data_IF_804231285598
#
_entry.id   IF_804231285598
#
_cell.length_a   1.000
_cell.length_b   1.000
_cell.length_c   1.000
_cell.angle_alpha   90.00
_cell.angle_beta   90.00
_cell.angle_gamma   90.00
#
_symmetry.space_group_name_H-M   'P 1'
#
loop_
_entity.id
_entity.type
_entity.pdbx_description
1 polymer ?
#
# COMPACT_ATOMS: atom_id res chain seq x y z
N UNK A 1 -0.52 0.46 -23.20
CA UNK A 1 -2.03 1.03 -21.86
C UNK A 1 -1.27 0.96 -20.82
N UNK A 2 -1.40 2.12 -19.81
CA UNK A 2 -1.02 2.28 -18.30
C UNK A 2 -1.98 2.02 -17.20
N UNK A 3 -3.36 2.58 -17.40
CA UNK A 3 -4.36 2.19 -16.72
C UNK A 3 -5.19 2.09 -17.55
N UNK A 4 -6.34 1.04 -16.54
CA UNK A 4 -7.50 0.75 -17.02
C UNK A 4 -8.63 0.94 -15.81
N UNK A 5 -9.68 2.03 -16.46
CA UNK A 5 -10.64 2.66 -16.13
C UNK A 5 -11.99 1.82 -15.88
N UNK A 6 -12.72 0.72 -14.67
CA UNK A 6 -14.05 0.36 -14.70
C UNK A 6 -15.08 1.08 -14.61
N UNK A 7 -15.83 1.37 -16.01
CA UNK A 7 -17.31 2.49 -15.66
C UNK A 7 -18.25 1.57 -15.87
N UNK A 8 -18.97 1.65 -14.28
CA UNK A 8 -20.35 0.94 -14.43
C UNK A 8 -21.18 1.88 -14.94
N UNK A 9 -22.39 1.64 -15.96
CA UNK A 9 -23.48 1.97 -16.09
C UNK A 9 -24.94 1.15 -15.66
N UNK A 10 -24.95 0.68 -14.92
CA UNK A 10 -25.66 -0.61 -14.33
C UNK A 10 -27.37 0.47 -13.65
N UNK A 11 -26.87 1.56 -12.99
CA UNK A 11 -27.72 2.71 -12.45
C UNK A 11 -28.17 3.79 -13.08
N UNK A 12 -27.45 3.74 -14.71
CA UNK A 12 -27.70 5.03 -15.32
C UNK A 12 -28.65 5.13 -16.61
N UNK A 13 -29.51 5.79 -17.14
CA UNK A 13 -29.80 6.15 -18.48
C UNK A 13 -29.06 6.08 -19.51
N UNK A 14 -29.38 5.49 -20.80
CA UNK A 14 -28.33 5.69 -21.87
C UNK A 14 -27.85 7.19 -21.93
N UNK A 15 -28.28 8.10 -21.85
CA UNK A 15 -28.64 9.61 -22.37
C UNK A 15 -27.27 9.92 -20.92
N UNK A 16 -27.68 9.50 -19.56
CA UNK A 16 -26.79 9.94 -18.39
C UNK A 16 -25.61 9.23 -18.71
N UNK A 17 -25.78 8.18 -19.06
CA UNK A 17 -23.97 7.28 -19.36
C UNK A 17 -23.20 7.74 -20.38
N UNK A 18 -24.15 8.66 -21.45
CA UNK A 18 -22.96 8.66 -22.46
C UNK A 18 -22.71 10.51 -22.43
N UNK A 19 -23.57 11.22 -21.53
CA UNK A 19 -22.83 12.66 -21.09
C UNK A 19 -22.06 12.23 -20.02
N UNK A 20 -22.03 11.55 -19.26
CA UNK A 20 -20.97 11.35 -18.20
C UNK A 20 -19.70 10.55 -18.97
N UNK A 21 -19.62 9.78 -19.81
CA UNK A 21 -18.58 9.28 -20.04
C UNK A 21 -17.74 10.31 -21.08
N UNK A 22 -18.77 11.26 -21.84
CA UNK A 22 -18.17 12.33 -22.41
C UNK A 22 -16.79 13.21 -21.71
N UNK A 23 -17.86 13.27 -20.58
CA UNK A 23 -17.08 14.37 -19.81
C UNK A 23 -16.33 13.85 -19.03
N UNK A 24 -16.17 12.24 -18.79
CA UNK A 24 -14.47 11.56 -18.59
C UNK A 24 -13.83 11.32 -19.08
N UNK A 25 -14.06 11.48 -20.60
CA UNK A 25 -12.95 11.53 -21.57
C UNK A 25 -12.45 12.69 -22.05
N UNK A 26 -13.69 13.84 -21.48
CA UNK A 26 -12.95 16.11 -21.74
C UNK A 26 -11.97 15.41 -20.58
N UNK A 27 -11.62 15.21 -19.37
CA UNK A 27 -11.36 15.24 -18.28
C UNK A 27 -9.81 14.79 -18.23
N UNK A 28 -9.78 13.50 -19.32
CA UNK A 28 -8.64 12.60 -19.29
C UNK A 28 -7.63 13.45 -20.44
N UNK A 29 -8.49 13.34 -21.37
CA UNK A 29 -8.07 14.67 -22.86
C UNK A 29 -7.27 15.78 -22.43
N UNK A 30 -8.11 16.83 -21.20
CA UNK A 30 -7.47 17.84 -20.59
C UNK A 30 -6.43 17.75 -19.61
N UNK A 31 -5.78 16.53 -18.94
CA UNK A 31 -5.06 15.95 -18.03
C UNK A 31 -3.60 15.82 -18.98
N UNK A 32 -4.00 15.36 -20.54
CA UNK A 32 -2.78 14.61 -21.59
C UNK A 32 -2.80 13.65 -21.51
N UNK A 33 -3.57 12.68 -21.33
CA UNK A 33 -3.87 11.08 -21.40
C UNK A 33 -4.60 11.20 -22.60
N UNK A 34 -4.55 9.96 -23.23
CA UNK A 34 -4.66 9.17 -24.51
C UNK A 34 -6.02 8.25 -24.23
N UNK A 35 -7.10 8.14 -24.71
CA UNK A 35 -8.10 7.47 -23.97
C UNK A 35 -8.81 6.27 -25.10
N UNK A 36 -9.07 4.91 -25.02
CA UNK A 36 -9.64 4.11 -25.99
C UNK A 36 -10.39 3.75 -24.99
N UNK A 37 -11.81 3.69 -25.67
CA UNK A 37 -13.19 2.94 -25.03
C UNK A 37 -13.66 1.23 -25.67
N UNK A 38 -13.08 0.27 -24.58
CA UNK A 38 -13.53 -1.02 -25.17
C UNK A 38 -14.87 -1.48 -23.85
N UNK A 39 -15.87 -2.77 -24.94
CA UNK A 39 -16.61 -3.20 -23.84
C UNK A 39 -16.13 -4.10 -22.95
N UNK A 40 -16.61 -3.76 -21.65
CA UNK A 40 -16.11 -5.01 -20.65
C UNK A 40 -17.27 -5.97 -20.54
N UNK A 41 -17.82 -6.28 -19.72
CA UNK A 41 -18.56 -7.30 -19.37
C UNK A 41 -20.13 -6.42 -19.39
N UNK A 42 -21.26 -7.59 -18.67
CA UNK A 42 -22.62 -7.23 -18.90
C UNK A 42 -23.12 -5.53 -19.00
N UNK A 43 -22.58 -5.04 -17.89
CA UNK A 43 -23.00 -3.40 -17.62
C UNK A 43 -21.63 -2.35 -17.21
N UNK A 44 -20.49 -2.52 -17.98
CA UNK A 44 -18.94 -2.39 -17.80
C UNK A 44 -18.46 -1.85 -18.65
N UNK A 45 -17.97 -0.79 -18.93
CA UNK A 45 -17.14 -0.08 -20.06
C UNK A 45 -15.54 0.19 -19.61
N UNK A 46 -15.05 -0.22 -20.21
CA UNK A 46 -13.54 -0.49 -20.03
C UNK A 46 -12.94 1.37 -20.37
N UNK A 47 -12.29 1.86 -19.83
CA UNK A 47 -11.36 3.18 -20.46
C UNK A 47 -9.89 2.78 -20.23
N UNK A 48 -9.44 2.52 -21.19
CA UNK A 48 -7.96 1.85 -21.85
C UNK A 48 -7.45 3.37 -21.52
N UNK A 49 -6.14 3.96 -20.96
CA UNK A 49 -5.24 4.87 -20.66
C UNK A 49 -3.82 4.99 -20.99
N UNK A 50 -3.82 6.34 -21.80
CA UNK A 50 -1.96 6.20 -22.10
C UNK A 50 -2.07 7.37 -22.02
N UNK A 51 -0.36 7.77 -21.50
CA UNK A 51 0.04 9.14 -21.94
C UNK A 51 0.27 9.51 -23.32
N UNK A 52 -0.89 10.43 -23.59
CA UNK A 52 -0.57 11.17 -25.73
C UNK A 52 0.42 11.19 -26.11
N UNK A 53 1.57 11.99 -25.62
CA UNK A 53 2.97 12.75 -26.08
C UNK A 53 4.24 11.99 -25.10
N UNK A 54 4.75 11.14 -25.59
CA UNK A 54 6.48 10.54 -24.23
C UNK A 54 6.92 12.21 -23.78
N UNK A 55 7.53 13.07 -24.80
CA UNK A 55 7.92 14.34 -24.19
C UNK A 55 7.07 15.06 -23.00
N UNK A 56 6.11 14.72 -23.25
CA UNK A 56 5.16 15.57 -22.17
C UNK A 56 5.16 15.00 -20.30
N UNK A 57 4.88 13.26 -20.64
CA UNK A 57 5.81 12.23 -19.87
C UNK A 57 6.82 12.53 -19.26
N UNK A 58 8.18 12.88 -20.12
CA UNK A 58 9.27 13.34 -19.38
C UNK A 58 9.42 14.65 -18.71
N UNK A 59 8.81 15.47 -19.43
CA UNK A 59 8.58 16.69 -18.31
C UNK A 59 8.18 16.98 -17.29
N UNK A 60 7.03 16.33 -17.37
CA UNK A 60 6.33 15.98 -15.84
C UNK A 60 7.02 14.97 -15.00
N UNK A 61 7.75 14.22 -15.56
CA UNK A 61 8.96 13.26 -14.55
C UNK A 61 9.98 14.05 -14.16
N UNK A 62 10.54 15.22 -14.83
CA UNK A 62 11.12 15.96 -14.64
C UNK A 62 11.18 16.99 -13.60
N UNK A 63 9.81 17.83 -13.70
CA UNK A 63 9.18 18.33 -12.75
C UNK A 63 8.86 17.79 -11.36
N UNK A 64 8.02 16.34 -11.68
CA UNK A 64 8.26 15.69 -10.39
C UNK A 64 9.09 15.29 -9.56
N UNK A 65 10.73 14.87 -10.64
CA UNK A 65 11.93 15.19 -9.62
C UNK A 65 12.73 16.46 -8.99
N UNK A 66 12.30 17.02 -9.40
CA UNK A 66 12.65 18.49 -9.00
C UNK A 66 11.58 18.97 -7.79
N UNK A 67 10.66 18.88 -7.85
CA UNK A 67 9.59 18.92 -6.65
C UNK A 67 10.39 18.33 -5.40
N UNK A 68 10.85 17.04 -5.90
CA UNK A 68 10.61 15.72 -4.73
C UNK A 68 11.99 16.46 -4.05
N UNK A 69 13.29 16.89 -5.25
CA UNK A 69 14.45 17.76 -4.51
C UNK A 69 14.07 19.09 -3.63
N UNK A 70 13.61 19.65 -4.22
CA UNK A 70 12.97 20.95 -3.52
C UNK A 70 12.49 20.69 -2.40
N UNK A 71 11.29 19.42 -1.72
CA UNK A 71 10.89 19.29 -0.23
C UNK A 71 11.84 18.53 -0.15
N UNK A 72 13.41 18.17 -0.46
CA UNK A 72 14.36 17.56 0.44
C UNK A 72 14.23 16.07 0.54
N UNK A 73 13.58 15.61 -0.60
CA UNK A 73 12.92 14.02 -0.34
C UNK A 73 14.27 13.36 -1.24
N UNK A 74 14.61 13.76 -2.47
CA UNK A 74 16.34 13.71 -3.17
C UNK A 74 17.16 14.54 -2.16
N UNK A 75 18.20 13.69 -2.12
CA UNK A 75 19.13 14.03 -1.90
C UNK A 75 20.43 15.07 -3.01
N UNK A 76 20.14 14.76 -4.24
CA UNK A 76 20.86 15.49 -5.65
C UNK A 76 20.22 16.61 -5.94
N UNK A 77 20.33 17.49 -6.68
CA UNK A 77 19.48 18.24 -7.56
C UNK A 77 19.79 17.31 -8.94
N UNK A 78 18.87 17.38 -9.64
CA UNK A 78 18.36 17.07 -10.66
C UNK A 78 19.19 17.80 -12.03
N UNK A 79 19.97 17.27 -12.81
CA UNK A 79 20.69 17.96 -13.95
C UNK A 79 19.56 19.01 -14.69
N UNK A 80 20.21 20.37 -15.08
CA UNK A 80 19.43 21.34 -15.72
C UNK A 80 18.51 20.79 -16.93
N UNK A 81 19.37 20.01 -17.53
CA UNK A 81 19.22 19.26 -18.74
C UNK A 81 18.57 18.19 -18.39
N UNK A 82 16.89 18.13 -19.15
CA UNK A 82 16.42 16.66 -18.97
C UNK A 82 16.30 15.72 -19.49
N UNK A 83 17.47 15.77 -20.93
CA UNK A 83 17.62 14.68 -21.56
C UNK A 83 19.31 13.80 -20.76
N UNK A 84 19.94 14.85 -20.20
CA UNK A 84 20.64 14.21 -19.17
C UNK A 84 20.12 13.63 -17.92
N UNK A 85 19.64 14.38 -17.15
CA UNK A 85 18.84 13.85 -16.45
C UNK A 85 18.24 12.35 -16.54
N UNK A 86 17.60 12.23 -17.60
CA UNK A 86 16.93 11.08 -18.16
C UNK A 86 18.24 9.68 -18.74
N UNK A 87 19.15 10.12 -18.73
CA UNK A 87 20.06 9.38 -19.12
C UNK A 87 21.19 8.47 -18.18
N UNK A 88 21.37 9.67 -17.21
CA UNK A 88 21.32 9.09 -15.88
C UNK A 88 20.42 8.38 -14.95
N UNK A 89 19.48 9.01 -14.63
CA UNK A 89 18.26 7.88 -13.78
C UNK A 89 17.28 7.82 -15.25
N UNK A 90 17.20 5.82 -15.47
CA UNK A 90 16.51 5.85 -16.40
C UNK A 90 14.71 5.91 -16.32
N UNK A 91 13.80 6.14 -16.63
CA UNK A 91 12.55 6.02 -15.97
C UNK A 91 12.32 4.40 -15.52
N UNK A 92 12.03 4.42 -14.43
CA UNK A 92 11.23 3.06 -14.11
C UNK A 92 9.79 3.25 -14.24
N UNK A 93 9.20 1.98 -14.60
CA UNK A 93 8.17 1.43 -14.69
C UNK A 93 7.04 1.75 -13.16
N UNK A 94 7.32 1.89 -12.44
CA UNK A 94 6.93 2.30 -11.09
C UNK A 94 6.82 3.34 -11.08
N UNK A 95 7.60 4.65 -11.50
CA UNK A 95 7.67 6.05 -11.61
C UNK A 95 6.65 6.47 -12.59
N UNK A 96 6.55 6.16 -13.70
CA UNK A 96 6.16 6.34 -14.95
C UNK A 96 4.55 5.67 -14.65
N UNK A 97 4.65 4.70 -13.87
CA UNK A 97 2.91 4.78 -13.90
C UNK A 97 2.14 5.27 -12.27
N UNK A 98 3.07 5.50 -11.47
CA UNK A 98 3.06 6.79 -10.11
C UNK A 98 2.66 7.75 -10.78
N UNK A 99 3.19 8.40 -11.93
CA UNK A 99 3.10 9.83 -12.34
C UNK A 99 1.44 9.56 -13.34
N UNK A 100 1.68 9.36 -13.94
CA UNK A 100 0.10 8.75 -15.02
C UNK A 100 -1.06 8.35 -13.94
N UNK A 101 -1.07 7.60 -12.60
CA UNK A 101 -2.13 7.35 -11.50
C UNK A 101 -2.25 9.21 -11.20
N UNK A 102 -1.22 9.54 -10.90
CA UNK A 102 -1.16 11.09 -10.31
C UNK A 102 -1.72 12.12 -11.18
N UNK A 103 -1.72 12.01 -12.01
CA UNK A 103 -2.07 12.74 -13.50
C UNK A 103 -4.14 12.25 -12.98
N UNK A 104 -4.49 10.68 -13.06
CA UNK A 104 -5.95 10.81 -13.37
C UNK A 104 -6.35 11.71 -12.03
N UNK A 105 -6.09 10.79 -10.97
CA UNK A 105 -6.45 11.34 -9.56
C UNK A 105 -6.16 12.91 -9.53
N UNK A 106 -5.21 13.37 -9.41
CA UNK A 106 -5.09 14.84 -9.00
C UNK A 106 -5.47 16.07 -9.37
N UNK A 107 -5.92 17.18 -8.56
CA UNK A 107 -6.80 18.30 -8.70
C UNK A 107 -6.16 18.92 -9.98
N UNK A 108 -7.36 19.09 -10.51
CA UNK A 108 -7.15 20.23 -11.94
C UNK A 108 -6.28 21.55 -11.89
N UNK A 109 -6.50 21.99 -10.56
CA UNK A 109 -5.32 22.97 -10.35
C UNK A 109 -3.66 22.34 -10.74
N UNK A 110 -3.75 21.14 -10.69
CA UNK A 110 -2.20 20.95 -10.62
C UNK A 110 -1.97 20.34 -11.58
N UNK A 111 -2.95 20.65 -12.75
CA UNK A 111 -3.06 19.87 -14.22
C UNK A 111 -3.29 18.23 -14.39
N UNK A 112 -4.04 17.93 -13.33
CA UNK A 112 -4.57 16.31 -13.00
C UNK A 112 -6.07 16.30 -13.36
N UNK A 113 -6.63 15.36 -13.91
CA UNK A 113 -8.12 15.38 -13.97
C UNK A 113 -9.24 15.13 -12.98
N UNK A 114 -8.88 15.07 -12.21
CA UNK A 114 -9.37 15.39 -10.61
C UNK A 114 -10.71 13.98 -10.79
N UNK A 115 -10.49 12.83 -10.92
CA UNK A 115 -11.07 11.41 -10.98
C UNK A 115 -11.11 10.87 -9.58
N UNK A 116 -12.34 10.49 -8.76
CA UNK A 116 -12.33 9.53 -7.65
C UNK A 116 -12.92 8.81 -7.56
N UNK A 117 -12.54 7.88 -7.79
CA UNK A 117 -13.37 6.44 -8.16
C UNK A 117 -14.40 6.59 -7.28
N UNK A 118 -15.56 6.05 -7.42
CA UNK A 118 -16.91 5.74 -6.63
C UNK A 118 -17.41 6.89 -5.55
N UNK A 119 -17.20 8.25 -6.00
CA UNK A 119 -17.60 9.34 -5.20
C UNK A 119 -17.48 10.73 -6.42
N UNK A 120 -18.59 11.11 -5.60
CA UNK A 120 -19.00 12.45 -6.17
C UNK A 120 -19.29 12.74 -7.29
N UNK A 121 -18.77 13.37 -8.31
CA UNK A 121 -18.85 12.98 -9.89
C UNK A 121 -18.83 12.17 -10.79
N UNK A 122 -18.18 11.11 -10.36
CA UNK A 122 -17.42 9.79 -10.39
C UNK A 122 -17.62 8.95 -9.65
N UNK A 123 -19.16 8.71 -9.46
CA UNK A 123 -19.37 7.49 -8.53
C UNK A 123 -19.76 6.16 -9.54
N UNK A 124 -19.50 6.09 -10.75
CA UNK A 124 -20.02 5.38 -12.01
C UNK A 124 -18.57 4.38 -12.13
N UNK A 125 -17.24 5.07 -11.62
CA UNK A 125 -16.40 4.73 -11.90
C UNK A 125 -15.62 3.62 -10.91
N UNK A 126 -15.75 1.87 -10.80
CA UNK A 126 -15.73 1.06 -9.63
C UNK A 126 -14.48 1.33 -9.58
N UNK A 127 -13.38 1.49 -9.94
CA UNK A 127 -11.98 0.92 -10.13
C UNK A 127 -11.13 1.51 -11.17
N UNK A 128 -9.73 2.13 -10.81
CA UNK A 128 -8.87 1.92 -11.32
C UNK A 128 -7.73 1.34 -11.31
N UNK A 129 -6.81 0.47 -12.13
CA UNK A 129 -5.92 -0.39 -11.88
C UNK A 129 -5.40 -0.36 -13.17
N UNK A 130 -4.02 -0.81 -12.66
CA UNK A 130 -2.81 -1.49 -13.99
C UNK A 130 -2.64 -2.60 -14.67
N UNK A 131 -2.16 -3.18 -15.83
CA UNK A 131 -2.36 -4.40 -15.96
C UNK A 131 -0.84 -5.00 -15.59
N UNK A 132 -1.53 -5.94 -15.38
CA UNK A 132 0.06 -6.82 -15.45
C UNK A 132 1.03 -7.57 -16.20
N UNK A 133 2.03 -7.45 -16.07
CA UNK A 133 2.90 -7.66 -17.57
C UNK A 133 2.95 -9.56 -17.21
N UNK A 134 2.20 -10.72 -17.81
CA UNK A 134 2.61 -11.73 -17.55
C UNK A 134 3.39 -12.35 -17.92
N UNK A 135 4.27 -11.88 -19.00
CA UNK A 135 5.60 -12.91 -19.33
C UNK A 135 6.28 -12.36 -18.61
N UNK A 136 7.05 -10.85 -18.03
CA UNK A 136 7.72 -10.82 -16.88
C UNK A 136 7.58 -11.75 -15.33
N UNK A 137 6.25 -11.51 -15.25
CA UNK A 137 5.54 -12.01 -13.92
C UNK A 137 6.22 -13.83 -13.47
N UNK A 138 6.07 -14.48 -14.90
CA UNK A 138 6.43 -15.45 -15.21
C UNK A 138 7.97 -15.66 -15.02
N UNK A 139 8.89 -14.89 -15.34
CA UNK A 139 10.49 -15.05 -15.00
C UNK A 139 10.62 -14.28 -14.04
N UNK A 140 10.14 -13.57 -13.80
CA UNK A 140 10.50 -12.84 -12.38
C UNK A 140 9.98 -14.68 -10.63
N UNK A 141 8.72 -14.95 -11.11
CA UNK A 141 8.62 -15.73 -10.15
C UNK A 141 9.66 -17.44 -10.38
N UNK A 142 10.18 -17.47 -11.14
CA UNK A 142 11.04 -18.75 -11.59
C UNK A 142 12.86 -17.80 -10.96
N UNK A 143 12.70 -16.96 -11.40
CA UNK A 143 14.15 -15.94 -10.41
C UNK A 143 14.16 -16.05 -9.48
N UNK A 144 12.81 -15.67 -8.51
CA UNK A 144 12.52 -15.59 -7.15
C UNK A 144 12.68 -16.82 -6.40
N UNK A 145 11.91 -17.90 -7.36
CA UNK A 145 11.74 -19.56 -6.01
C UNK A 145 13.36 -20.21 -6.78
N UNK A 146 14.00 -20.03 -7.87
CA UNK A 146 15.20 -20.18 -7.37
C UNK A 146 16.45 -19.70 -6.87
N UNK A 147 16.33 -18.36 -6.33
CA UNK A 147 17.31 -18.32 -5.15
C UNK A 147 16.90 -18.23 -3.84
N UNK A 148 17.19 -18.52 -3.02
CA UNK A 148 17.38 -18.46 -1.54
C UNK A 148 17.39 -16.68 -0.86
N UNK A 149 18.42 -16.46 -1.13
CA UNK A 149 18.50 -14.56 -0.39
C UNK A 149 18.34 -13.85 -2.11
N UNK A 150 17.40 -12.92 -1.68
CA UNK A 150 17.53 -11.46 -2.65
C UNK A 150 18.67 -10.84 -2.53
N UNK A 151 18.99 -10.30 -3.73
CA UNK A 151 20.27 -9.21 -3.81
C UNK A 151 19.49 -8.08 -3.39
N UNK A 152 20.71 -7.09 -3.31
CA UNK A 152 20.50 -5.48 -2.74
C UNK A 152 19.66 -5.41 -4.77
N UNK A 153 20.29 -5.63 -5.80
CA UNK A 153 19.70 -5.30 -7.14
C UNK A 153 18.37 -5.85 -7.58
N UNK A 154 18.07 -7.20 -6.98
CA UNK A 154 16.79 -8.09 -6.93
C UNK A 154 15.69 -6.69 -6.26
N UNK A 155 16.28 -6.37 -5.06
CA UNK A 155 15.19 -5.37 -4.45
C UNK A 155 14.96 -4.15 -5.25
N UNK A 156 15.46 -3.63 -5.90
CA UNK A 156 16.12 -2.29 -7.16
C UNK A 156 15.55 -2.93 -8.28
N UNK A 157 15.11 -4.03 -8.48
CA UNK A 157 14.05 -4.61 -9.53
C UNK A 157 13.16 -4.27 -9.25
N UNK A 158 12.29 -4.95 -8.02
CA UNK A 158 10.87 -4.56 -7.46
C UNK A 158 10.90 -3.58 -7.45
N UNK A 159 11.68 -2.50 -6.74
CA UNK A 159 11.11 -0.99 -6.78
C UNK A 159 11.07 -0.67 -7.99
N UNK A 160 11.65 -0.63 -9.24
CA UNK A 160 11.70 -0.37 -10.45
C UNK A 160 10.16 -0.68 -11.13
N UNK A 161 9.47 -1.79 -10.61
CA UNK A 161 8.60 -2.11 -11.70
C UNK A 161 7.19 -1.89 -10.52
N UNK A 162 7.35 -2.64 -9.13
CA UNK A 162 6.23 -2.27 -8.40
C UNK A 162 5.95 -1.33 -7.64
N UNK A 163 6.96 -0.80 -7.14
CA UNK A 163 7.41 0.68 -6.33
C UNK A 163 7.68 0.26 -5.09
N UNK A 164 8.11 1.39 -4.11
CA UNK A 164 9.04 1.31 -3.31
C UNK A 164 8.08 0.59 -2.11
N UNK A 165 6.53 0.85 -1.60
CA UNK A 165 6.12 0.38 -1.09
C UNK A 165 6.20 -1.48 -0.93
N UNK A 166 6.22 -2.22 -2.10
CA UNK A 166 5.95 -3.63 -2.23
C UNK A 166 7.86 -3.92 -2.35
N UNK A 167 8.51 -3.00 -2.63
CA UNK A 167 9.89 -2.98 -2.37
C UNK A 167 10.78 -2.91 -0.68
N UNK A 168 9.87 -2.97 -0.09
CA UNK A 168 9.83 -2.04 1.47
C UNK A 168 9.21 -3.49 1.86
N UNK A 169 8.65 -4.38 1.75
CA UNK A 169 7.90 -5.31 1.96
C UNK A 169 8.47 -6.65 2.07
N UNK A 170 8.85 -6.66 1.02
CA UNK A 170 10.10 -7.64 0.37
C UNK A 170 11.56 -7.23 0.96
N UNK A 171 12.08 -6.28 1.34
CA UNK A 171 13.45 -6.14 1.84
C UNK A 171 12.87 -6.46 3.55
N UNK A 172 11.95 -5.85 4.39
CA UNK A 172 10.96 -6.47 5.48
C UNK A 172 11.49 -8.17 5.37
N UNK A 173 10.67 -8.85 4.30
CA UNK A 173 10.03 -10.02 4.86
C UNK A 173 11.67 -10.60 5.29
N UNK A 174 12.88 -10.54 4.16
CA UNK A 174 13.97 -11.19 3.99
C UNK A 174 15.15 -10.79 5.24
N UNK A 175 14.94 -9.32 5.48
CA UNK A 175 15.59 -9.70 7.43
C UNK A 175 14.74 -9.89 8.22
N UNK A 176 13.81 -9.67 8.54
CA UNK A 176 13.09 -10.98 9.14
C UNK A 176 12.85 -12.34 9.00
N UNK A 177 13.21 -12.53 8.30
CA UNK A 177 13.32 -14.24 7.80
C UNK A 177 14.67 -14.63 8.37
N UNK A 178 15.89 -14.08 7.85
CA UNK A 178 17.32 -13.87 8.09
C UNK A 178 17.65 -14.02 9.63
N UNK A 179 16.40 -12.42 10.19
CA UNK A 179 16.60 -12.68 12.18
C UNK A 179 16.09 -13.66 12.56
N UNK A 180 14.91 -14.32 12.04
CA UNK A 180 14.36 -15.42 12.56
C UNK A 180 15.15 -16.69 12.60
N UNK A 181 16.46 -16.99 12.07
CA UNK A 181 17.43 -18.01 12.53
C UNK A 181 17.90 -18.29 13.39
N UNK A 182 18.31 -17.07 14.48
CA UNK A 182 18.85 -16.81 15.52
C UNK A 182 17.53 -17.51 16.72
N UNK A 183 16.17 -17.11 17.10
CA UNK A 183 15.71 -17.48 18.02
C UNK A 183 14.79 -19.23 17.09
N UNK A 184 15.09 -19.53 15.98
CA UNK A 184 14.89 -20.83 15.75
C UNK A 184 15.82 -21.76 15.69
N UNK A 185 17.22 -21.40 15.76
CA UNK A 185 18.16 -22.86 16.27
C UNK A 185 17.95 -22.39 17.76
N UNK A 186 18.29 -21.13 18.63
CA UNK A 186 17.81 -21.01 20.16
C UNK A 186 16.61 -21.83 20.83
N UNK A 187 16.10 -21.93 20.04
CA UNK A 187 14.21 -22.56 20.89
C UNK A 187 14.66 -23.56 20.56
N UNK A 188 14.83 -24.23 19.53
CA UNK A 188 15.37 -25.46 19.01
C UNK A 188 16.37 -25.86 20.45
N UNK A 189 17.08 -25.01 20.46
CA UNK A 189 18.41 -26.27 21.47
C UNK A 189 17.51 -26.14 22.75
N UNK A 190 16.78 -24.67 23.69
CA UNK A 190 15.72 -24.78 24.36
C UNK A 190 15.24 -25.65 24.17
N UNK A 191 14.29 -25.99 23.57
CA UNK A 191 12.94 -27.35 23.66
C UNK A 191 13.79 -28.63 23.75
N UNK A 192 14.86 -29.11 23.20
CA UNK A 192 15.68 -30.56 23.36
C UNK A 192 16.10 -30.11 25.00
N UNK A 193 16.96 -29.36 25.24
CA UNK A 193 17.88 -29.14 26.85
C UNK A 193 17.71 -28.73 27.88
N UNK A 194 17.08 -27.50 28.06
CA UNK A 194 16.18 -27.14 28.86
C UNK A 194 14.41 -27.53 29.27
N UNK A 195 13.95 -27.65 28.27
CA UNK A 195 12.15 -27.52 28.66
C UNK A 195 11.75 -26.74 28.77
N UNK A 196 9.92 -26.80 29.03
CA UNK A 196 9.30 -25.95 29.14
C UNK A 196 9.32 -24.94 30.16
N UNK A 197 8.93 -23.46 29.76
CA UNK A 197 8.58 -22.51 30.36
C UNK A 197 9.92 -22.05 30.86
N UNK A 198 10.96 -22.18 29.96
CA UNK A 198 12.40 -21.55 30.87
C UNK A 198 12.69 -20.09 30.56
N UNK A 199 12.61 -19.66 32.09
CA UNK A 199 13.18 -17.96 31.90
C UNK A 199 14.30 -17.49 30.88
N UNK A 200 15.38 -18.26 30.82
CA UNK A 200 16.72 -18.05 30.30
C UNK A 200 16.20 -17.46 28.54
N UNK A 201 15.32 -18.56 28.49
CA UNK A 201 14.79 -18.48 26.97
C UNK A 201 13.98 -16.82 26.65
N UNK A 202 13.16 -16.64 27.67
CA UNK A 202 12.28 -15.60 27.78
C UNK A 202 13.02 -14.19 27.75
N UNK A 203 14.31 -14.17 28.62
CA UNK A 203 15.11 -12.89 28.38
C UNK A 203 15.68 -13.44 26.93
N UNK A 204 16.29 -14.19 26.14
CA UNK A 204 17.00 -13.83 25.20
C UNK A 204 16.17 -13.87 23.96
N UNK A 205 15.10 -14.18 24.11
CA UNK A 205 13.68 -13.65 23.24
C UNK A 205 13.92 -12.39 22.78
N UNK A 206 13.33 -11.97 24.40
CA UNK A 206 13.13 -10.50 24.70
C UNK A 206 13.73 -9.71 24.12
N UNK A 207 15.06 -9.83 24.74
CA UNK A 207 16.70 -8.80 23.84
C UNK A 207 16.60 -9.44 22.22
N UNK A 208 16.59 -10.30 21.60
CA UNK A 208 16.35 -10.31 20.40
C UNK A 208 15.30 -9.67 19.40
N UNK A 209 13.78 -9.49 20.15
CA UNK A 209 12.63 -8.78 19.70
C UNK A 209 13.45 -7.20 19.78
N UNK A 210 14.06 -6.62 20.86
CA UNK A 210 14.73 -5.46 20.73
C UNK A 210 15.64 -5.39 19.61
N UNK A 211 16.71 -6.33 19.35
CA UNK A 211 17.55 -6.13 18.89
C UNK A 211 17.09 -5.89 17.37
N UNK A 212 16.41 -6.99 16.88
CA UNK A 212 15.70 -7.16 15.52
C UNK A 212 14.69 -5.48 15.00
N UNK A 213 14.22 -5.32 16.14
CA UNK A 213 13.16 -3.96 15.77
C UNK A 213 14.20 -2.24 15.50
N UNK A 214 15.52 -2.53 16.43
CA UNK A 214 16.19 -1.25 16.56
C UNK A 214 17.30 -1.49 15.22
N UNK A 215 17.82 -3.03 14.83
CA UNK A 215 18.32 -3.32 13.16
C UNK A 215 17.16 -2.59 12.22
N UNK A 216 15.86 -2.91 12.15
CA UNK A 216 15.38 -2.57 11.08
C UNK A 216 15.17 -1.22 10.95
N UNK A 217 14.86 -0.32 12.09
CA UNK A 217 14.66 1.09 12.68
C UNK A 217 15.93 1.46 11.37
N UNK A 218 17.03 1.39 11.82
CA UNK A 218 18.16 1.67 10.89
C UNK A 218 18.24 1.44 9.51
N UNK A 219 18.28 0.00 9.39
CA UNK A 219 18.08 -0.20 7.52
C UNK A 219 16.55 0.27 6.83
N UNK A 220 15.93 0.83 7.80
CA UNK A 220 14.73 1.24 6.88
C UNK A 220 15.20 2.60 6.55
N UNK A 221 15.84 3.15 7.32
CA UNK A 221 16.62 4.74 6.63
C UNK A 221 17.14 4.07 6.24
N UNK A 222 18.53 3.44 5.71
CA UNK A 222 19.22 3.38 4.82
C UNK A 222 18.82 2.75 3.56
N UNK A 223 17.70 2.26 3.39
CA UNK A 223 16.84 2.01 2.34
C UNK A 223 16.22 3.12 1.51
N UNK A 224 15.31 3.67 2.58
CA UNK A 224 15.07 5.31 2.43
C UNK A 224 15.54 5.84 1.79
N UNK A 225 16.79 6.59 2.36
CA UNK A 225 18.25 6.87 1.49
C UNK A 225 18.69 6.44 0.41
N UNK A 226 18.76 5.38 0.29
CA UNK A 226 19.41 4.14 -1.00
C UNK A 226 18.55 4.88 -2.09
N UNK A 227 16.84 4.95 -1.86
CA UNK A 227 15.65 4.92 -2.44
C UNK A 227 15.66 5.99 -3.07
N UNK A 228 15.76 7.60 -2.19
CA UNK A 228 15.25 8.58 -2.73
C UNK A 228 13.75 8.86 -2.41
N UNK A 229 13.47 8.13 -1.19
CA UNK A 229 12.13 8.43 -0.41
C UNK A 229 12.13 8.77 0.78
N UNK A 230 13.37 8.96 1.79
CA UNK A 230 13.24 9.75 2.80
C UNK A 230 12.36 11.08 2.94
N UNK A 231 11.57 10.85 4.08
CA UNK A 231 10.59 12.18 4.35
C UNK A 231 9.60 12.16 3.13
N UNK A 232 9.15 11.30 2.16
CA UNK A 232 8.32 11.54 1.44
C UNK A 232 6.74 11.63 1.40
N UNK A 233 6.17 11.55 2.89
CA UNK A 233 5.34 11.40 4.21
C UNK A 233 4.73 12.96 3.46
N UNK A 234 5.88 13.78 3.71
CA UNK A 234 5.75 15.51 3.47
C UNK A 234 4.87 15.79 1.96
N UNK A 235 5.12 15.11 1.11
CA UNK A 235 5.08 15.63 -0.44
C UNK A 235 4.25 14.51 -1.03
N UNK A 236 2.98 13.83 0.16
CA UNK A 236 1.80 13.07 -0.49
C UNK A 236 0.57 14.25 -1.13
N UNK A 237 0.12 13.46 -1.90
CA UNK A 237 -0.34 14.21 -2.60
C UNK A 237 -2.15 14.26 -1.52
N UNK A 238 -2.82 15.40 -1.26
CA UNK A 238 -3.60 15.68 -0.28
C UNK A 238 -5.11 14.70 -1.02
N UNK A 239 -5.78 14.11 0.25
CA UNK A 239 -6.78 13.49 0.19
C UNK A 239 -8.00 14.57 -0.73
N UNK A 240 -8.22 14.12 -1.66
CA UNK A 240 -9.95 14.79 -2.02
C UNK A 240 -11.28 15.01 -1.30
N UNK A 241 -11.25 14.08 -0.27
CA UNK A 241 -12.19 14.18 0.88
C UNK A 241 -11.73 15.17 1.94
N UNK A 242 -10.66 15.63 2.41
CA UNK A 242 -9.91 16.27 3.17
C UNK A 242 -10.74 17.69 3.64
N UNK A 243 -11.79 17.72 4.57
CA UNK A 243 -12.36 19.13 4.84
C UNK A 243 -11.41 19.49 5.62
N UNK A 244 -11.04 20.93 5.13
CA UNK A 244 -10.62 21.87 5.74
C UNK A 244 -11.20 22.99 6.71
N UNK A 245 -10.12 23.41 7.56
CA UNK A 245 -11.30 24.37 8.45
C UNK A 245 -10.90 25.51 8.05
N UNK A 246 -9.12 25.89 7.69
CA UNK A 246 -8.92 27.05 7.60
C UNK A 246 -7.75 26.78 6.46
N UNK A 247 -7.39 28.42 5.57
CA UNK A 247 -5.83 27.66 4.56
C UNK A 247 -5.35 28.80 5.38
N UNK A 248 -3.92 28.18 5.37
CA UNK A 248 -2.39 28.91 5.82
C UNK A 248 -1.65 28.60 4.61
N UNK A 249 -1.15 29.95 4.92
CA UNK A 249 0.33 30.25 4.24
C UNK A 249 1.58 29.52 4.63
N UNK A 250 1.84 28.14 3.97
CA UNK A 250 3.05 27.76 4.65
C UNK A 250 4.58 28.40 4.62
N UNK A 251 5.13 28.39 5.95
CA UNK A 251 6.25 29.53 6.38
C UNK A 251 7.84 29.22 5.22
N UNK A 252 7.43 27.72 4.98
CA UNK A 252 8.71 27.12 4.32
C UNK A 252 8.57 27.10 2.99
N UNK A 253 7.47 26.99 2.05
CA UNK A 253 6.97 27.09 0.98
C UNK A 253 6.49 28.11 0.01
N UNK A 254 5.64 28.75 0.83
CA UNK A 254 5.07 30.07 0.40
C UNK A 254 3.67 29.46 0.24
N UNK A 255 3.30 28.28 -0.43
CA UNK A 255 1.93 27.71 -0.73
C UNK A 255 0.84 28.00 0.39
N UNK A 256 -0.44 27.28 -0.46
CA UNK A 256 -1.23 27.89 0.84
C UNK A 256 -2.13 26.61 1.06
N UNK A 257 -1.77 26.23 2.13
CA UNK A 257 -1.85 24.63 2.57
C UNK A 257 -3.74 24.68 3.55
N UNK A 258 -4.40 23.51 2.94
CA UNK A 258 -5.53 23.34 3.80
C UNK A 258 -4.86 22.40 5.16
N UNK A 259 -5.18 23.10 6.03
CA UNK A 259 -5.19 23.12 7.96
C UNK A 259 -6.24 22.27 8.06
N UNK A 260 -5.85 21.42 9.13
CA UNK A 260 -6.85 21.20 10.32
C UNK A 260 -6.69 20.76 11.77
N UNK A 261 -6.97 21.19 12.17
CA UNK A 261 -6.73 21.21 13.70
C UNK A 261 -5.94 20.35 14.83
N UNK A 262 -5.14 20.11 15.16
CA UNK A 262 -4.75 19.05 15.15
C UNK A 262 -5.37 18.52 16.78
N UNK A 263 -5.87 19.57 17.69
CA UNK A 263 -6.72 18.94 19.02
C UNK A 263 -7.61 18.68 18.32
N UNK A 264 -7.87 19.25 17.58
CA UNK A 264 -9.85 18.42 17.58
C UNK A 264 -9.25 17.11 16.39
N UNK A 265 -8.66 16.78 16.10
CA UNK A 265 -7.97 15.37 15.47
C UNK A 265 -8.04 14.69 16.12
N UNK A 266 -7.08 15.18 17.63
CA UNK A 266 -6.81 14.00 18.92
C UNK A 266 -7.80 14.03 19.44
N UNK A 267 -8.65 14.59 19.84
CA UNK A 267 -10.49 14.29 20.47
C UNK A 267 -11.04 13.51 19.86
N UNK A 268 -10.95 13.38 18.27
CA UNK A 268 -11.93 12.24 17.53
C UNK A 268 -10.89 11.19 17.65
N UNK A 269 -9.90 11.06 18.09
CA UNK A 269 -8.49 9.98 17.73
C UNK A 269 -8.99 9.46 19.41
N UNK A 270 -9.02 9.79 20.13
CA UNK A 270 -9.95 9.27 21.15
C UNK A 270 -11.04 8.49 21.21
N UNK A 271 -11.99 8.44 20.61
CA UNK A 271 -12.89 7.99 20.09
C UNK A 271 -12.82 6.31 19.58
N UNK A 272 -11.92 6.35 19.32
CA UNK A 272 -10.85 5.06 19.06
C UNK A 272 -10.66 3.85 20.35
N UNK A 273 -10.45 4.74 21.41
CA UNK A 273 -9.84 4.10 22.37
C UNK A 273 -11.55 3.35 23.08
N UNK A 274 -12.95 3.79 23.44
CA UNK A 274 -13.69 3.04 23.87
C UNK A 274 -14.21 1.76 22.72
N UNK A 275 -14.14 2.28 21.19
CA UNK A 275 -13.96 1.39 20.18
C UNK A 275 -12.92 0.26 20.32
N UNK A 276 -11.80 0.32 20.76
CA UNK A 276 -10.62 -0.78 21.14
C UNK A 276 -11.40 -1.64 21.88
N UNK A 277 -11.59 -0.81 23.24
CA UNK A 277 -12.29 -1.85 24.35
C UNK A 277 -13.58 -2.55 24.05
N UNK A 278 -14.52 -1.58 23.44
CA UNK A 278 -15.63 -3.03 22.77
C UNK A 278 -15.25 -3.91 22.00
N UNK A 279 -14.70 -3.65 21.01
CA UNK A 279 -14.14 -4.61 20.21
C UNK A 279 -13.10 -5.87 21.42
N UNK A 280 -12.25 -5.63 22.07
CA UNK A 280 -11.54 -6.10 23.07
C UNK A 280 -12.42 -7.17 23.55
N UNK A 281 -13.71 -6.49 24.46
CA UNK A 281 -14.62 -6.88 25.02
C UNK A 281 -15.17 -8.09 24.34
N UNK A 282 -15.70 -7.57 22.79
CA UNK A 282 -16.53 -8.35 22.22
C UNK A 282 -15.87 -9.96 21.69
N UNK A 283 -14.65 -9.51 21.00
CA UNK A 283 -13.71 -11.08 20.56
C UNK A 283 -13.13 -11.73 22.05
N UNK A 284 -13.11 -11.06 22.97
CA UNK A 284 -12.24 -11.67 24.02
C UNK A 284 -13.82 -12.24 24.63
N UNK A 285 -14.73 -11.89 24.48
CA UNK A 285 -15.86 -12.89 25.13
C UNK A 285 -16.34 -13.81 24.33
N UNK A 286 -15.52 -13.67 23.17
CA UNK A 286 -16.25 -14.49 22.07
C UNK A 286 -15.26 -16.17 22.40
N UNK A 287 -13.83 -15.48 22.20
CA UNK A 287 -13.04 -16.53 22.02
C UNK A 287 -12.88 -17.08 23.75
N UNK A 288 -13.49 -16.55 24.99
CA UNK A 288 -13.74 -17.24 26.18
C UNK A 288 -14.56 -18.37 26.31
N UNK A 289 -16.01 -17.86 25.81
CA UNK A 289 -16.77 -18.84 25.84
C UNK A 289 -16.55 -20.22 24.38
N UNK A 290 -15.94 -19.83 23.46
CA UNK A 290 -15.09 -21.04 23.05
C UNK A 290 -14.83 -21.91 23.84
N UNK A 291 -13.25 -21.36 24.32
CA UNK A 291 -12.16 -22.62 25.34
C UNK A 291 -13.50 -23.01 26.25
N UNK A 292 -14.26 -21.65 27.13
CA UNK A 292 -15.11 -22.54 28.02
C UNK A 292 -15.98 -23.79 27.60
N UNK A 293 -16.53 -24.17 26.26
CA UNK A 293 -17.09 -24.59 26.08
C UNK A 293 -16.59 -26.04 25.58
N UNK A 294 -15.10 -25.60 24.83
CA UNK A 294 -14.15 -27.01 24.56
C UNK A 294 -13.79 -27.40 25.91
N UNK A 295 -13.24 -26.77 27.18
CA UNK A 295 -12.75 -27.14 28.36
C UNK A 295 -14.09 -28.41 29.28
N UNK A 296 -15.40 -27.64 28.85
CA UNK A 296 -16.70 -28.52 29.39
C UNK A 296 -16.71 -30.09 28.44
N UNK A 297 -16.29 -29.54 27.06
CA UNK A 297 -16.46 -30.67 26.76
C UNK A 297 -15.51 -32.39 26.56
N UNK A 298 -13.90 -31.35 26.75
CA UNK A 298 -12.90 -32.07 27.03
C UNK A 298 -12.84 -32.97 27.92
N UNK A 299 -12.55 -32.11 29.28
CA UNK A 299 -13.28 -32.29 30.85
C UNK A 299 -14.13 -33.09 31.52
N UNK A 300 -15.30 -32.25 30.85
CA UNK A 300 -16.28 -32.51 32.32
C UNK A 300 -17.20 -33.73 31.66
N UNK A 301 -17.27 -33.59 30.17
CA UNK A 301 -18.35 -34.62 29.27
C UNK A 301 -18.19 -35.58 29.20
N UNK A 302 -18.50 -36.60 29.51
CA UNK A 302 -18.07 -38.22 29.53
C UNK A 302 -19.55 -38.68 29.25
N UNK A 303 -20.55 -37.99 28.01
CA UNK A 303 -21.58 -39.17 27.36
C UNK A 303 -21.14 -39.32 26.04
N UNK A 304 -21.22 -40.52 25.29
CA UNK A 304 -21.28 -40.78 24.03
C UNK A 304 -21.11 -39.39 23.15
N UNK A 305 -20.12 -40.24 21.77
CA UNK A 305 -19.73 -39.06 20.95
C UNK A 305 -18.61 -37.56 21.57
N UNK A 306 -18.46 -37.75 22.60
CA UNK A 306 -17.02 -36.76 23.00
C UNK A 306 -15.95 -36.53 21.72
N UNK A 307 -15.33 -37.49 21.34
CA UNK A 307 -14.70 -36.94 20.19
C UNK A 307 -15.24 -36.93 18.93
N UNK A 308 -16.45 -36.77 18.40
CA UNK A 308 -16.74 -36.05 17.72
C UNK A 308 -17.43 -34.84 17.86
N UNK A 309 -18.15 -34.20 18.88
CA UNK A 309 -18.04 -33.14 19.60
C UNK A 309 -17.38 -32.01 19.89
N UNK A 310 -16.10 -32.83 20.51
CA UNK A 310 -14.52 -31.86 20.59
C UNK A 310 -14.16 -31.63 18.95
N UNK A 311 -13.48 -32.40 17.63
CA UNK A 311 -13.89 -32.15 16.66
C UNK A 311 -14.63 -30.82 15.94
N UNK A 312 -15.93 -30.95 15.76
CA UNK A 312 -16.98 -29.94 15.79
C UNK A 312 -16.45 -28.63 16.04
N UNK A 313 -16.60 -28.32 17.40
CA UNK A 313 -16.09 -27.07 17.98
C UNK A 313 -14.80 -26.19 17.76
N UNK A 314 -13.47 -27.38 17.58
CA UNK A 314 -12.26 -26.92 17.09
C UNK A 314 -12.72 -26.46 15.47
N UNK A 315 -13.12 -27.34 14.64
CA UNK A 315 -13.60 -27.26 13.13
C UNK A 315 -14.49 -25.68 13.17
N UNK A 316 -15.30 -25.46 13.92
CA UNK A 316 -16.63 -24.59 14.05
C UNK A 316 -15.86 -23.03 14.79
N UNK A 317 -15.10 -23.16 15.13
CA UNK A 317 -14.18 -21.87 16.07
C UNK A 317 -13.04 -21.49 14.81
N UNK A 318 -12.43 -22.37 14.06
CA UNK A 318 -11.31 -22.39 13.29
C UNK A 318 -11.99 -21.18 11.52
N UNK A 319 -13.03 -21.40 11.48
CA UNK A 319 -13.39 -20.72 10.32
C UNK A 319 -14.01 -19.76 10.50
N UNK A 320 -14.18 -18.83 11.50
CA UNK A 320 -14.70 -17.35 12.09
C UNK A 320 -12.90 -16.39 12.51
#
# INVERSE_FOLDING_TARGET
VDFVLSFNHECLSKTQAEATLRKLVNALAGAGLATQVRNGDIHTIFLLVKVSTTLQLHEKIYRSRLRDWLYGVSTSPPPKEMQKNLKEHPITEAERLRLVYSLIIGPKKEGGAAITPRRGEWENIHSIFRLHDQAYNRLWIKKLSSKYFLTSDDLSEIKGRFGEKIAFYFAFLQSYFLFLIFPAAFGFFAWVFIGPYSPIYAILNAFWCICFVEYWKKQQKNLAMQWEVNGISRVHQQRTEFKHESVLNDPITGENINVYSPIKRLFRQLLQIPFVIAATVTLGSMIAFGFAIEIFLSEIYNGPFKGYLVNIIIKRFEIY
#
